data_IF_812899455925
#
_entry.id   IF_812899455925
#
_cell.length_a   1.000
_cell.length_b   1.000
_cell.length_c   1.000
_cell.angle_alpha   90.00
_cell.angle_beta   90.00
_cell.angle_gamma   90.00
#
_symmetry.space_group_name_H-M   'P 1'
#
loop_
_entity.id
_entity.type
_entity.pdbx_description
1 polymer ?
#
# COMPACT_ATOMS: atom_id res chain seq x y z
N UNK A 1 -21.59 12.34 -20.77
CA UNK A 1 -20.48 13.32 -20.11
C UNK A 1 -19.86 12.83 -18.57
N UNK A 2 -21.19 12.50 -17.92
CA UNK A 2 -20.84 11.77 -16.69
C UNK A 2 -19.40 10.44 -16.65
N UNK A 3 -19.82 9.82 -17.54
CA UNK A 3 -18.95 8.57 -17.84
C UNK A 3 -17.54 8.94 -17.97
N UNK A 4 -17.16 9.86 -19.00
CA UNK A 4 -15.85 10.23 -19.22
C UNK A 4 -15.25 10.39 -17.60
N UNK A 5 -15.70 11.68 -17.08
CA UNK A 5 -15.16 12.08 -15.91
C UNK A 5 -14.74 11.24 -14.82
N UNK A 6 -15.83 9.88 -14.50
CA UNK A 6 -15.59 8.96 -13.67
C UNK A 6 -14.43 8.09 -14.25
N UNK A 7 -14.44 7.37 -15.44
CA UNK A 7 -13.14 6.95 -15.72
C UNK A 7 -11.80 7.99 -15.44
N UNK A 8 -11.86 8.90 -16.15
CA UNK A 8 -10.25 9.34 -15.84
C UNK A 8 -10.05 9.89 -14.71
N UNK A 9 -11.40 10.06 -13.33
CA UNK A 9 -10.94 9.87 -11.74
C UNK A 9 -10.67 8.66 -11.40
N UNK A 10 -10.72 7.60 -12.34
CA UNK A 10 -10.33 5.79 -11.55
C UNK A 10 -9.18 5.79 -12.01
N UNK A 11 -8.49 6.17 -13.04
CA UNK A 11 -7.11 6.25 -13.44
C UNK A 11 -6.40 7.29 -12.89
N UNK A 12 -6.56 8.55 -12.90
CA UNK A 12 -5.86 9.46 -11.95
C UNK A 12 -5.49 8.42 -10.75
N UNK A 13 -6.11 8.23 -9.78
CA UNK A 13 -6.26 7.59 -8.67
C UNK A 13 -5.05 6.11 -8.69
N UNK A 14 -5.15 5.25 -9.73
CA UNK A 14 -4.19 3.74 -10.19
C UNK A 14 -2.67 4.94 -10.02
N UNK A 15 -2.96 5.76 -11.03
CA UNK A 15 -1.78 6.44 -11.78
C UNK A 15 -0.84 6.95 -10.28
N UNK A 16 -1.55 7.63 -9.18
CA UNK A 16 -1.37 8.63 -7.88
C UNK A 16 -1.18 7.42 -7.18
N UNK A 17 -1.56 5.90 -6.92
CA UNK A 17 -0.62 4.70 -6.13
C UNK A 17 0.30 4.08 -6.77
N UNK A 18 0.33 3.92 -8.18
CA UNK A 18 1.75 3.37 -9.01
C UNK A 18 3.01 4.38 -8.61
N UNK A 19 2.60 5.90 -8.29
CA UNK A 19 3.89 6.57 -8.11
C UNK A 19 4.45 6.19 -6.91
N UNK A 20 3.92 5.50 -5.78
CA UNK A 20 4.99 5.19 -4.69
C UNK A 20 5.46 4.42 -4.94
N UNK A 21 5.82 3.40 -6.11
CA UNK A 21 6.59 2.27 -5.89
C UNK A 21 8.21 3.25 -6.21
N UNK A 22 8.00 4.29 -6.66
CA UNK A 22 9.22 5.07 -6.99
C UNK A 22 9.94 5.55 -5.37
N UNK A 23 9.38 5.12 -4.33
CA UNK A 23 10.05 5.62 -2.98
C UNK A 23 10.24 4.10 -2.63
N UNK A 24 10.11 2.89 -3.32
CA UNK A 24 11.19 1.48 -3.17
C UNK A 24 12.65 1.40 -3.83
N UNK A 25 13.17 0.29 -3.81
CA UNK A 25 14.06 0.20 -4.56
C UNK A 25 13.95 -0.16 -5.89
N UNK A 26 14.51 0.18 -7.18
CA UNK A 26 16.26 0.52 -7.27
C UNK A 26 15.95 2.35 -7.32
N UNK A 27 14.73 2.79 -7.61
CA UNK A 27 14.31 4.36 -7.26
C UNK A 27 14.71 4.89 -6.38
N UNK A 28 14.74 4.70 -5.13
CA UNK A 28 14.73 5.23 -3.52
C UNK A 28 14.36 6.86 -3.47
N UNK A 29 13.52 7.19 -4.11
CA UNK A 29 12.73 8.72 -3.96
C UNK A 29 11.95 8.55 -3.07
N UNK A 30 12.76 8.60 -1.61
CA UNK A 30 11.81 8.31 -0.14
C UNK A 30 10.77 9.67 -0.05
N UNK A 31 11.03 10.85 -0.99
CA UNK A 31 10.18 11.82 -0.46
C UNK A 31 8.86 11.37 -0.78
N UNK A 32 8.53 10.79 -1.61
CA UNK A 32 7.40 9.96 -2.28
C UNK A 32 6.46 8.90 -1.33
N UNK A 33 7.08 8.81 -0.22
CA UNK A 33 7.01 8.17 0.72
C UNK A 33 5.36 9.19 1.72
N UNK A 34 5.89 10.73 1.84
CA UNK A 34 5.00 11.37 2.08
C UNK A 34 4.31 11.72 1.36
N UNK A 35 4.65 12.62 -0.01
CA UNK A 35 3.58 13.13 -0.48
C UNK A 35 2.64 12.24 -1.10
N UNK A 36 2.66 10.87 -1.63
CA UNK A 36 1.76 10.36 -2.12
C UNK A 36 0.59 9.69 -1.01
N UNK A 37 0.78 9.51 0.19
CA UNK A 37 -0.08 8.69 1.32
C UNK A 37 -0.62 10.32 1.33
N UNK A 38 0.21 11.98 1.53
CA UNK A 38 -0.38 13.29 1.76
C UNK A 38 -1.44 13.22 0.44
N UNK A 39 -1.54 12.77 -0.66
CA UNK A 39 -2.42 13.51 -1.39
C UNK A 39 -3.15 12.39 -1.42
N UNK A 40 -3.37 10.82 -1.23
CA UNK A 40 -4.46 9.74 -1.06
C UNK A 40 -5.15 11.00 0.39
N UNK A 41 -4.46 11.14 1.73
CA UNK A 41 -5.39 11.63 2.55
C UNK A 41 -6.49 12.80 1.76
N UNK A 42 -5.63 14.17 1.34
CA UNK A 42 -6.53 15.30 0.49
C UNK A 42 -7.46 14.72 -0.02
N UNK A 43 -7.17 13.34 -0.97
CA UNK A 43 -8.77 12.73 -1.74
C UNK A 43 -9.50 12.40 -0.85
N UNK A 44 -9.07 11.58 0.40
CA UNK A 44 -10.41 10.96 0.89
C UNK A 44 -11.00 11.87 2.19
N UNK A 45 -10.24 12.76 2.21
CA UNK A 45 -10.63 13.56 3.98
C UNK A 45 -12.32 14.54 4.19
N UNK A 46 -12.82 14.46 3.46
CA UNK A 46 -13.93 14.82 2.59
C UNK A 46 -15.08 14.23 2.06
N UNK A 47 -14.52 12.94 1.46
CA UNK A 47 -15.31 11.73 0.74
C UNK A 47 -16.39 11.12 1.80
N UNK A 48 -17.37 10.38 1.72
CA UNK A 48 -18.02 9.76 2.52
C UNK A 48 -17.54 8.34 2.08
N UNK A 49 -18.00 7.41 3.37
CA UNK A 49 -17.20 5.86 3.34
C UNK A 49 -17.32 5.08 1.95
N UNK A 50 -18.55 5.32 0.96
CA UNK A 50 -18.38 4.78 -0.04
C UNK A 50 -17.20 4.87 -0.77
N UNK A 51 -17.17 6.36 -1.22
CA UNK A 51 -15.85 6.89 -2.09
C UNK A 51 -14.53 6.82 -1.48
N UNK A 52 -14.59 6.77 -0.01
CA UNK A 52 -13.19 6.76 0.09
C UNK A 52 -12.68 5.30 0.18
N UNK A 53 -13.78 4.05 0.13
CA UNK A 53 -13.40 2.98 -0.12
C UNK A 53 -12.73 2.60 -1.96
N UNK A 54 -13.73 3.40 -2.67
CA UNK A 54 -13.47 3.20 -4.16
C UNK A 54 -12.10 4.31 -4.45
N UNK A 55 -11.84 4.93 -3.79
CA UNK A 55 -10.68 5.74 -3.82
C UNK A 55 -9.43 4.99 -3.65
N UNK A 56 -9.60 4.39 -2.40
CA UNK A 56 -8.70 3.79 -1.50
C UNK A 56 -7.84 2.19 -2.17
N UNK A 57 -9.24 1.77 -2.60
CA UNK A 57 -8.94 0.65 -3.75
C UNK A 57 -8.21 0.94 -4.75
N UNK A 58 -8.58 1.84 -6.26
CA UNK A 58 -7.88 1.87 -7.19
C UNK A 58 -6.65 2.76 -7.29
N UNK A 59 -6.77 3.26 -5.55
CA UNK A 59 -4.95 3.92 -5.32
C UNK A 59 -4.21 2.62 -5.21
N UNK A 60 -5.15 1.49 -4.31
CA UNK A 60 -4.15 0.25 -3.92
C UNK A 60 -3.82 -0.51 -5.37
N UNK A 61 -4.91 -0.59 -6.07
CA UNK A 61 -4.49 -1.41 -7.50
C UNK A 61 -3.38 -0.88 -8.29
N UNK A 62 -3.35 0.62 -8.35
CA UNK A 62 -2.32 1.21 -9.24
C UNK A 62 -0.87 0.63 -8.00
N UNK A 63 -0.54 0.89 -7.04
CA UNK A 63 0.38 0.38 -5.99
C UNK A 63 0.41 -1.02 -6.29
N UNK A 64 -0.46 -1.71 -6.21
CA UNK A 64 -0.31 -3.33 -6.42
C UNK A 64 0.20 -3.50 -7.68
N UNK A 65 -0.46 -3.19 -8.89
CA UNK A 65 -0.20 -3.41 -10.35
C UNK A 65 1.44 -3.35 -10.88
N UNK A 66 1.60 -2.06 -10.41
CA UNK A 66 3.12 -1.44 -10.70
C UNK A 66 4.03 -2.28 -9.36
N UNK A 67 4.12 -2.40 -8.30
CA UNK A 67 4.57 -3.03 -7.39
C UNK A 67 4.66 -4.91 -7.53
N UNK A 68 4.40 -5.42 -8.22
CA UNK A 68 4.23 -6.38 -7.56
C UNK A 68 4.25 -7.00 -9.48
N UNK A 69 4.77 -6.35 -10.45
CA UNK A 69 5.20 -6.53 -11.71
C UNK A 69 5.87 -7.51 -11.79
N UNK A 70 6.98 -7.60 -11.30
CA UNK A 70 7.59 -8.96 -11.53
C UNK A 70 7.58 -10.46 -11.27
N UNK A 71 5.49 -10.70 -10.77
CA UNK A 71 5.40 -11.84 -10.75
C UNK A 71 4.99 -12.23 -11.58
N UNK A 72 4.87 -11.42 -12.60
CA UNK A 72 4.24 -12.09 -13.74
C UNK A 72 4.96 -13.28 -14.33
N UNK A 73 7.05 -12.80 -14.49
CA UNK A 73 7.61 -12.93 -14.75
C UNK A 73 8.22 -14.58 -14.06
N UNK A 74 7.40 -14.50 -13.16
CA UNK A 74 7.83 -15.58 -11.87
C UNK A 74 6.96 -16.92 -12.59
N UNK A 75 5.53 -16.23 -12.76
CA UNK A 75 4.38 -17.37 -13.37
C UNK A 75 4.64 -17.46 -14.48
N UNK A 76 5.28 -16.92 -15.49
CA UNK A 76 5.82 -17.28 -16.99
C UNK A 76 7.16 -18.17 -17.12
N UNK A 77 7.86 -17.16 -16.66
CA UNK A 77 9.08 -17.98 -16.85
C UNK A 77 9.76 -19.64 -16.12
N UNK A 78 8.99 -19.30 -14.78
CA UNK A 78 9.18 -20.26 -13.63
C UNK A 78 8.27 -21.64 -14.03
N UNK A 79 6.87 -20.74 -13.38
CA UNK A 79 5.54 -21.64 -13.55
C UNK A 79 5.02 -21.98 -15.05
N UNK A 80 6.13 -21.68 -16.00
CA UNK A 80 5.33 -22.63 -17.68
C UNK A 80 4.20 -21.77 -17.93
N UNK A 81 3.22 -20.89 -17.39
CA UNK A 81 2.37 -20.53 -17.79
C UNK A 81 2.26 -19.09 -19.01
N UNK A 82 1.03 -19.02 -19.69
CA UNK A 82 1.48 -18.27 -20.89
C UNK A 82 1.35 -17.24 -20.30
N UNK A 83 2.30 -15.88 -20.95
CA UNK A 83 1.65 -14.51 -20.95
C UNK A 83 0.40 -13.49 -20.21
N UNK A 84 -0.35 -14.38 -21.37
CA UNK A 84 -1.86 -14.08 -20.80
C UNK A 84 -2.30 -14.41 -19.16
N UNK A 85 -1.88 -15.30 -19.22
CA UNK A 85 -1.99 -16.12 -17.68
C UNK A 85 -1.69 -15.49 -17.13
N UNK A 86 -0.34 -15.07 -17.09
CA UNK A 86 0.56 -14.66 -16.25
C UNK A 86 0.18 -13.08 -15.56
N UNK A 87 -0.02 -12.27 -16.54
CA UNK A 87 -0.54 -11.05 -16.68
C UNK A 87 -1.92 -11.39 -15.57
N UNK A 88 -2.73 -12.07 -15.92
CA UNK A 88 -4.10 -12.18 -15.94
C UNK A 88 -4.26 -11.87 -14.20
N UNK A 89 -3.13 -13.06 -13.83
CA UNK A 89 -2.93 -13.53 -12.19
C UNK A 89 -2.57 -12.48 -11.05
N UNK A 90 -1.78 -12.29 -12.01
CA UNK A 90 -0.55 -10.85 -11.08
C UNK A 90 -1.78 -9.49 -11.04
N UNK A 91 -2.10 -9.14 -12.40
CA UNK A 91 -3.65 -8.45 -11.91
C UNK A 91 -4.83 -8.80 -10.78
N UNK A 92 -4.93 -9.91 -11.04
CA UNK A 92 -5.76 -10.37 -10.43
C UNK A 92 -5.80 -10.26 -8.14
N UNK A 93 -4.20 -10.84 -8.36
CA UNK A 93 -3.43 -10.80 -7.12
C UNK A 93 -3.56 -9.13 -7.05
N UNK A 94 -3.15 -8.44 -7.59
CA UNK A 94 -3.19 -6.56 -7.27
C UNK A 94 -4.29 -6.56 -6.86
N UNK A 95 -5.89 -7.01 -7.66
CA UNK A 95 -6.84 -6.51 -7.15
C UNK A 95 -7.52 -6.42 -5.94
N UNK A 96 -7.07 -7.93 -5.38
CA UNK A 96 -6.95 -9.06 -4.14
C UNK A 96 -6.15 -8.09 -3.20
N UNK A 97 -4.88 -7.51 -3.62
CA UNK A 97 -4.48 -6.89 -2.31
C UNK A 97 -4.99 -5.86 -2.24
N UNK A 98 -5.50 -4.64 -2.91
CA UNK A 98 -6.11 -3.55 -2.96
C UNK A 98 -7.39 -3.59 -1.81
N UNK A 99 -7.81 -4.57 -1.85
CA UNK A 99 -8.71 -4.36 -0.67
C UNK A 99 -8.32 -4.44 0.71
N UNK A 100 -7.06 -4.69 0.71
CA UNK A 100 -6.65 -4.27 2.37
C UNK A 100 -6.37 -2.43 2.67
N UNK A 101 -6.16 -1.86 1.51
CA UNK A 101 -6.34 -0.75 1.40
C UNK A 101 -7.27 -0.26 1.48
N UNK A 102 -8.50 -0.33 0.98
CA UNK A 102 -9.96 -0.22 0.65
C UNK A 102 -10.01 -0.01 2.07
N UNK A 103 -10.54 -1.44 3.13
CA UNK A 103 -10.80 -1.97 3.77
C UNK A 103 -9.98 -1.22 5.29
N UNK A 104 -8.96 -1.06 5.18
CA UNK A 104 -7.80 0.32 6.26
C UNK A 104 -8.22 1.56 6.52
N UNK A 105 -8.61 2.32 5.23
CA UNK A 105 -8.92 3.66 5.05
C UNK A 105 -10.13 3.82 5.36
N UNK A 106 -11.68 2.75 4.84
CA UNK A 106 -12.77 3.09 5.10
C UNK A 106 -12.46 2.83 6.64
N UNK A 107 -12.04 1.82 7.47
CA UNK A 107 -12.36 2.42 8.86
C UNK A 107 -11.40 3.39 9.30
N UNK A 108 -10.78 4.16 8.84
CA UNK A 108 -10.27 5.50 9.12
C UNK A 108 -11.22 6.33 9.49
N UNK A 109 -11.95 6.33 8.05
CA UNK A 109 -12.92 6.79 7.86
C UNK A 109 -14.26 7.34 8.73
N UNK A 110 -14.22 5.59 9.36
CA UNK A 110 -15.63 5.33 10.47
C UNK A 110 -15.24 6.07 11.62
N UNK A 111 -13.92 6.10 11.58
CA UNK A 111 -13.29 6.08 13.68
C UNK A 111 -12.63 8.10 13.29
N UNK A 112 -12.37 8.46 12.02
CA UNK A 112 -12.51 10.12 11.95
C UNK A 112 -13.40 11.19 12.36
N UNK A 113 -12.83 12.16 13.03
CA UNK A 113 -13.62 12.60 14.04
C UNK A 113 -13.65 13.82 13.81
N UNK A 114 -12.87 14.27 12.47
CA UNK A 114 -13.04 15.63 12.03
C UNK A 114 -11.85 16.50 13.20
N UNK A 115 -11.04 15.90 13.86
CA UNK A 115 -9.92 16.76 15.00
C UNK A 115 -8.97 16.27 13.72
N UNK A 116 -8.78 17.34 12.71
CA UNK A 116 -7.63 17.23 11.72
C UNK A 116 -6.37 17.07 12.18
N UNK A 117 -5.46 17.94 13.33
CA UNK A 117 -4.51 17.47 13.65
C UNK A 117 -4.04 16.21 13.66
N UNK A 118 -4.86 15.19 14.82
CA UNK A 118 -5.11 13.40 15.25
C UNK A 118 -5.55 13.16 14.23
N UNK A 119 -6.11 13.43 12.94
CA UNK A 119 -6.49 12.46 11.61
C UNK A 119 -5.08 12.22 11.12
N UNK A 120 -4.29 13.58 10.86
CA UNK A 120 -3.45 13.32 9.60
C UNK A 120 -1.89 12.38 10.57
N UNK A 121 -1.53 13.22 11.84
CA UNK A 121 -0.41 12.46 12.41
C UNK A 121 -0.53 11.31 13.58
N UNK A 122 -1.93 10.52 13.37
CA UNK A 122 -2.24 9.40 14.09
C UNK A 122 -2.65 8.43 13.32
N UNK A 123 -4.20 8.71 13.13
CA UNK A 123 -5.07 7.94 12.77
C UNK A 123 -5.03 7.38 10.79
N UNK A 124 -4.78 8.35 10.17
CA UNK A 124 -4.08 8.29 8.90
C UNK A 124 -2.62 7.14 8.91
N UNK A 125 -1.77 7.51 9.70
CA UNK A 125 -0.50 6.56 9.50
C UNK A 125 -1.05 5.16 10.41
N UNK A 126 -1.55 5.33 11.47
CA UNK A 126 -2.14 3.49 11.85
C UNK A 126 -3.14 3.39 10.87
N UNK A 127 -3.69 3.80 9.81
CA UNK A 127 -4.94 2.86 8.76
C UNK A 127 -3.71 2.62 7.58
N UNK A 128 -2.41 2.98 7.75
CA UNK A 128 -1.31 2.73 6.70
C UNK A 128 -1.02 1.16 6.99
N UNK A 129 -0.84 1.46 8.24
CA UNK A 129 0.03 0.55 9.41
C UNK A 129 -1.15 -1.01 9.39
N UNK A 130 -1.94 -0.35 9.45
CA UNK A 130 -3.06 -1.85 9.57
C UNK A 130 -3.03 -2.49 8.62
N UNK A 131 -3.21 -1.83 7.13
CA UNK A 131 -3.55 -2.06 5.60
C UNK A 131 -2.31 -3.16 5.45
N UNK A 132 -1.04 -3.15 6.12
CA UNK A 132 0.31 -3.96 6.12
C UNK A 132 0.41 -5.15 7.16
N UNK A 133 -0.57 -4.65 8.67
CA UNK A 133 -0.12 -6.09 9.13
C UNK A 133 -1.46 -6.92 9.12
N UNK A 134 -2.67 -6.59 8.56
CA UNK A 134 -3.42 -7.15 8.19
C UNK A 134 -2.90 -7.80 7.01
N UNK A 135 -2.44 -7.70 5.97
CA UNK A 135 -1.62 -8.60 4.94
C UNK A 135 -0.63 -9.32 5.43
N UNK A 136 -0.13 -9.16 6.22
CA UNK A 136 0.88 -9.89 6.80
C UNK A 136 0.54 -11.21 7.43
N UNK A 137 -0.86 -10.97 8.03
CA UNK A 137 -1.15 -12.22 8.67
C UNK A 137 -2.19 -13.53 8.07
N UNK A 138 -3.35 -12.17 7.15
CA UNK A 138 -3.90 -12.74 6.39
C UNK A 138 -3.60 -13.91 5.18
N UNK A 139 -4.32 -14.85 4.72
CA UNK A 139 -4.12 -15.60 3.85
C UNK A 139 -2.49 -16.04 3.07
N UNK A 140 -1.96 -16.30 4.79
CA UNK A 140 -0.44 -17.22 4.66
C UNK A 140 0.14 -15.96 4.43
N UNK A 141 -0.06 -14.57 4.44
CA UNK A 141 1.00 -13.56 4.46
C UNK A 141 1.63 -12.68 3.08
N UNK A 142 1.59 -11.61 2.44
CA UNK A 142 2.10 -11.01 2.00
C UNK A 142 3.02 -9.72 2.29
N UNK A 143 4.20 -10.20 2.82
CA UNK A 143 4.61 -9.18 3.57
C UNK A 143 6.05 -8.04 2.29
N UNK A 144 5.42 -7.94 1.19
CA UNK A 144 6.10 -7.17 0.12
C UNK A 144 5.39 -5.53 0.38
N UNK A 145 6.63 -4.17 -0.17
CA UNK A 145 6.36 -3.33 -0.26
C UNK A 145 5.40 -2.54 0.66
N UNK A 146 6.26 -2.96 2.20
CA UNK A 146 6.10 -2.38 3.64
C UNK A 146 6.81 -0.98 3.47
N UNK A 147 5.90 0.45 3.44
CA UNK A 147 6.33 1.84 3.45
C UNK A 147 7.84 2.21 4.16
N UNK A 148 7.74 1.02 5.57
CA UNK A 148 9.13 1.15 6.22
C UNK A 148 10.27 0.94 5.56
N UNK A 149 10.15 0.03 4.73
CA UNK A 149 11.63 -0.03 3.74
C UNK A 149 12.00 1.25 3.16
N UNK A 150 11.24 2.00 2.74
CA UNK A 150 11.65 2.94 2.20
C UNK A 150 12.94 3.81 2.60
N UNK A 151 12.45 3.37 4.09
CA UNK A 151 13.59 4.51 5.00
C UNK A 151 14.75 3.72 5.03
N UNK A 152 15.27 2.57 4.44
CA UNK A 152 16.44 1.97 5.08
C UNK A 152 17.74 2.56 4.49
N UNK A 153 17.45 3.54 3.54
CA UNK A 153 18.83 3.62 2.64
C UNK A 153 18.62 5.20 2.96
N UNK A 154 17.90 5.59 3.97
CA UNK A 154 17.65 7.24 3.80
C UNK A 154 18.66 7.53 5.31
N UNK A 155 19.79 8.19 4.85
CA UNK A 155 20.66 8.22 6.16
C UNK A 155 20.13 9.12 7.55
N UNK A 156 18.89 10.02 7.30
CA UNK A 156 18.42 10.77 8.22
C UNK A 156 17.01 9.83 8.69
N UNK A 157 16.58 9.02 8.32
CA UNK A 157 15.43 8.07 8.63
C UNK A 157 15.85 6.91 9.27
N UNK A 158 17.01 6.61 9.22
CA UNK A 158 17.87 5.32 9.25
C UNK A 158 17.98 4.93 10.66
N UNK A 159 18.59 6.79 11.61
CA UNK A 159 18.60 6.47 13.18
C UNK A 159 16.80 6.67 14.12
N UNK A 160 16.20 6.17 13.01
CA UNK A 160 14.51 5.91 13.70
C UNK A 160 14.12 4.47 13.81
N UNK A 161 14.73 3.57 12.62
CA UNK A 161 14.48 2.70 11.99
C UNK A 161 14.55 1.85 13.56
N UNK A 162 15.45 1.68 14.00
CA UNK A 162 15.74 0.73 14.60
C UNK A 162 14.81 0.89 16.51
N UNK A 163 13.96 1.83 16.50
CA UNK A 163 12.68 1.87 17.54
C UNK A 163 11.71 0.73 17.09
N UNK A 164 10.90 0.56 15.87
CA UNK A 164 10.07 -0.17 15.51
C UNK A 164 10.24 -1.80 15.16
N UNK A 165 12.09 -1.87 14.67
CA UNK A 165 12.54 -2.90 14.28
C UNK A 165 12.63 -3.85 15.25
N UNK A 166 13.35 -3.13 16.84
CA UNK A 166 14.17 -3.91 17.72
C UNK A 166 12.69 -5.07 18.24
N UNK A 167 11.49 -4.82 18.25
CA UNK A 167 10.76 -5.75 18.55
C UNK A 167 10.63 -6.98 17.30
N UNK A 168 10.72 -6.69 16.27
CA UNK A 168 10.37 -7.71 14.96
C UNK A 168 11.52 -9.26 15.28
N UNK A 169 13.06 -8.48 15.60
CA UNK A 169 13.86 -8.90 15.75
C UNK A 169 13.73 -10.21 16.68
N UNK A 170 13.42 -9.22 17.96
CA UNK A 170 13.99 -9.91 19.13
C UNK A 170 12.67 -11.19 19.08
N UNK A 171 12.00 -10.82 18.63
CA UNK A 171 10.91 -12.00 18.52
C UNK A 171 10.87 -13.59 17.54
N UNK A 172 12.03 -13.22 16.63
CA UNK A 172 12.32 -14.23 15.49
C UNK A 172 13.15 -15.36 15.72
N UNK A 173 14.08 -15.21 17.04
CA UNK A 173 15.01 -15.70 17.62
C UNK A 173 14.56 -16.93 18.85
N UNK A 174 13.21 -16.16 18.60
CA UNK A 174 12.31 -17.18 20.30
C UNK A 174 11.51 -17.91 18.88
N UNK A 175 11.21 -17.83 17.86
CA UNK A 175 9.94 -18.59 17.51
C UNK A 175 10.90 -20.19 16.81
N UNK A 176 12.56 -19.85 16.73
CA UNK A 176 12.90 -20.55 16.04
C UNK A 176 13.96 -21.80 16.75
N UNK A 177 13.70 -21.54 18.26
CA UNK A 177 13.98 -22.54 19.81
C UNK A 177 12.99 -23.14 19.95
N UNK A 178 11.75 -23.51 19.07
CA UNK A 178 10.81 -24.38 19.89
C UNK A 178 10.31 -25.16 18.41
#
# INVERSE_FOLDING_TARGET
LAGSSAASDVYKRQFLGSLIVLAFQPFNYWLVTFLIPGLLYQLIKTEGIKNTFFISYFFGFGLWAFGIFWIENSITVYGGASPILGSFLTLLLAAFLSLFQAISFTAFKLVSSQRKTHEIFLLFPAAWVLSEWLREFLFTGFPWLYIGYTAVDNSLLQGYIPIPVSYTHLTLPTILLV
#
